data_IF_633459812130
#
_entry.id   IF_633459812130
#
_cell.length_a   1.000
_cell.length_b   1.000
_cell.length_c   1.000
_cell.angle_alpha   90.00
_cell.angle_beta   90.00
_cell.angle_gamma   90.00
#
_symmetry.space_group_name_H-M   'P 1'
#
loop_
_entity.id
_entity.type
_entity.pdbx_description
1 polymer ?
#
# COMPACT_ATOMS: atom_id res chain seq x y z
N UNK A 1 14.83 11.00 20.91
CA UNK A 1 14.18 9.98 19.95
C UNK A 1 15.08 8.83 20.18
N UNK A 2 14.17 7.75 20.39
CA UNK A 2 14.50 6.53 20.73
C UNK A 2 14.80 6.23 18.88
N UNK A 3 15.84 6.22 18.51
CA UNK A 3 16.06 5.53 17.02
C UNK A 3 15.53 4.19 17.20
N UNK A 4 14.36 4.02 16.33
CA UNK A 4 13.67 2.57 16.43
C UNK A 4 13.95 1.89 15.57
N UNK A 5 14.57 0.90 15.66
CA UNK A 5 15.61 0.17 14.56
C UNK A 5 14.64 -0.51 13.61
N UNK A 6 15.18 -0.78 12.46
CA UNK A 6 14.62 -1.26 10.94
C UNK A 6 13.22 -1.87 11.17
N UNK A 7 13.75 -3.19 12.08
CA UNK A 7 13.04 -4.19 12.01
C UNK A 7 11.37 -3.50 13.41
N UNK A 8 11.48 -2.71 14.26
CA UNK A 8 10.42 -2.15 14.83
C UNK A 8 9.38 -1.41 14.05
N UNK A 9 10.04 -0.62 13.04
CA UNK A 9 9.37 0.19 12.36
C UNK A 9 8.74 -0.59 11.18
N UNK A 10 9.17 -2.14 10.57
CA UNK A 10 8.64 -2.87 9.68
C UNK A 10 7.70 -3.46 10.09
N UNK A 11 7.78 -3.74 11.95
CA UNK A 11 6.80 -4.79 12.46
C UNK A 11 5.55 -3.74 12.73
N UNK A 12 5.54 -2.70 13.05
CA UNK A 12 4.96 -1.59 13.27
C UNK A 12 3.78 -0.90 12.22
N UNK A 13 4.35 -0.84 11.23
CA UNK A 13 3.86 -0.94 9.80
C UNK A 13 2.96 -1.96 9.17
N UNK A 14 3.04 -2.67 9.57
CA UNK A 14 2.37 -3.76 9.09
C UNK A 14 1.09 -4.35 10.04
N UNK A 15 1.17 -4.38 11.29
CA UNK A 15 0.31 -4.60 12.03
C UNK A 15 -0.38 -3.29 13.13
N UNK A 16 0.77 -2.24 13.72
CA UNK A 16 0.12 -1.21 14.42
C UNK A 16 -0.11 -0.38 13.70
N UNK A 17 0.32 0.20 12.82
CA UNK A 17 0.38 1.17 11.89
C UNK A 17 0.01 1.17 10.06
N UNK A 18 -0.76 0.17 10.23
CA UNK A 18 -1.04 -0.49 8.58
C UNK A 18 -2.14 0.89 8.23
N UNK A 19 -0.97 0.97 7.00
CA UNK A 19 -1.69 2.04 6.03
C UNK A 19 -3.18 2.24 5.30
N UNK A 20 -3.63 0.59 5.48
CA UNK A 20 -5.04 0.65 4.47
C UNK A 20 -5.82 0.47 5.92
N UNK A 21 -5.78 -0.40 6.54
CA UNK A 21 -6.68 -0.03 7.96
C UNK A 21 -7.09 0.84 8.98
N UNK A 22 -5.67 1.43 8.95
CA UNK A 22 -5.63 2.51 10.20
C UNK A 22 -5.92 3.81 9.51
N UNK A 23 -5.44 3.59 8.43
CA UNK A 23 -4.96 5.51 7.25
C UNK A 23 -6.16 5.40 6.14
N UNK A 24 -7.28 4.13 6.15
CA UNK A 24 -7.28 4.09 5.11
C UNK A 24 -7.37 4.38 3.61
N UNK A 25 -6.06 4.18 3.43
CA UNK A 25 -5.15 4.75 2.21
C UNK A 25 -5.13 3.26 1.37
N UNK A 26 -5.57 3.73 -0.02
CA UNK A 26 -5.35 2.48 -0.84
C UNK A 26 -6.69 1.68 -1.31
N UNK A 27 -8.16 2.11 -0.35
CA UNK A 27 -9.18 1.63 -0.37
C UNK A 27 -10.04 0.79 -1.87
N UNK A 28 -9.67 2.24 -2.69
CA UNK A 28 -10.25 1.58 -4.29
C UNK A 28 -9.46 0.71 -4.60
N UNK A 29 -8.48 0.05 -4.93
CA UNK A 29 -7.85 -1.14 -5.25
C UNK A 29 -7.83 -2.24 -4.13
N UNK A 30 -7.97 -1.70 -3.03
CA UNK A 30 -9.19 -2.73 -2.01
C UNK A 30 -10.36 -3.33 -2.16
N UNK A 31 -10.96 -3.06 -2.22
CA UNK A 31 -12.69 -3.03 -2.85
C UNK A 31 -12.71 -3.37 -4.10
N UNK A 32 -12.11 -3.38 -4.79
CA UNK A 32 -12.49 -3.29 -6.45
C UNK A 32 -11.60 -4.72 -6.51
N UNK A 33 -10.54 -5.01 -6.41
CA UNK A 33 -9.70 -6.60 -6.36
C UNK A 33 -10.05 -7.54 -5.33
N UNK A 34 -10.41 -7.09 -4.04
CA UNK A 34 -10.34 -8.18 -3.28
C UNK A 34 -11.07 -9.25 -3.89
N UNK A 35 -11.93 -9.86 -4.54
CA UNK A 35 -12.67 -10.32 -5.34
C UNK A 35 -12.29 -11.96 -5.16
N UNK A 36 -11.48 -12.14 -5.67
CA UNK A 36 -10.51 -13.55 -5.90
C UNK A 36 -9.15 -13.23 -5.48
N UNK A 37 -9.12 -14.29 -4.51
CA UNK A 37 -7.54 -14.64 -3.89
C UNK A 37 -6.26 -14.71 -4.56
N UNK A 38 -6.83 -15.12 -5.91
CA UNK A 38 -5.55 -15.61 -6.71
C UNK A 38 -5.41 -13.93 -7.31
N UNK A 39 -6.26 -12.74 -7.48
CA UNK A 39 -5.82 -11.68 -8.35
C UNK A 39 -5.31 -10.63 -7.14
N UNK A 40 -5.84 -10.66 -5.91
CA UNK A 40 -5.87 -10.13 -4.57
C UNK A 40 -3.97 -10.39 -4.53
N UNK A 41 -3.84 -11.54 -4.47
CA UNK A 41 -2.19 -12.58 -4.25
C UNK A 41 -1.19 -11.48 -5.04
N UNK A 42 -1.53 -11.58 -6.43
CA UNK A 42 -0.68 -10.70 -7.52
C UNK A 42 -0.37 -9.48 -7.33
N UNK A 43 -1.59 -8.65 -6.68
CA UNK A 43 -1.64 -7.11 -6.64
C UNK A 43 -1.02 -6.92 -5.35
N UNK A 44 -1.31 -8.21 -4.59
CA UNK A 44 -0.67 -7.57 -3.11
C UNK A 44 0.84 -7.60 -3.45
N UNK A 45 1.50 -8.72 -4.56
CA UNK A 45 2.80 -8.61 -4.39
C UNK A 45 3.68 -7.84 -5.21
N UNK A 46 2.43 -7.17 -6.27
CA UNK A 46 2.96 -5.67 -6.84
C UNK A 46 3.15 -4.33 -6.28
N UNK A 47 2.53 -4.38 -5.57
CA UNK A 47 2.56 -3.19 -4.42
C UNK A 47 2.86 -2.95 -3.38
N UNK A 48 3.47 -4.59 -2.73
CA UNK A 48 4.81 -4.38 -1.85
C UNK A 48 5.99 -4.11 -2.73
N UNK A 49 6.01 -4.52 -3.65
CA UNK A 49 7.14 -4.70 -4.71
C UNK A 49 7.16 -3.09 -5.10
N UNK A 50 6.41 -2.09 -5.36
CA UNK A 50 6.21 -0.84 -5.87
C UNK A 50 6.34 -0.05 -4.87
N UNK A 51 6.16 -0.09 -3.72
CA UNK A 51 5.97 0.82 -2.36
C UNK A 51 7.07 0.50 -1.83
N UNK A 52 7.87 -0.71 -1.91
CA UNK A 52 9.43 -0.35 -1.18
C UNK A 52 10.56 0.39 -2.25
N UNK A 53 10.31 0.15 -3.40
CA UNK A 53 11.39 0.72 -4.77
C UNK A 53 10.65 2.09 -4.51
N UNK A 54 9.29 2.56 -4.44
CA UNK A 54 9.15 3.73 -4.87
C UNK A 54 9.47 4.65 -3.06
N UNK A 55 9.24 4.42 -2.50
CA UNK A 55 9.86 5.15 -0.74
C UNK A 55 10.97 5.16 -0.91
N UNK A 56 11.72 3.98 -1.58
CA UNK A 56 13.83 4.34 -1.70
C UNK A 56 14.01 5.59 -2.22
N UNK A 57 13.21 5.46 -3.94
CA UNK A 57 12.77 6.51 -4.44
C UNK A 57 12.66 8.34 -4.41
N UNK A 58 11.64 8.25 -3.60
CA UNK A 58 11.19 8.70 -3.03
C UNK A 58 12.28 9.61 -2.22
N UNK A 59 12.76 9.05 -1.37
CA UNK A 59 13.31 9.58 -0.25
C UNK A 59 14.47 10.03 -0.87
N UNK A 60 15.74 9.25 -1.76
CA UNK A 60 16.75 9.82 -2.50
C UNK A 60 16.35 11.27 -3.39
N UNK A 61 14.70 11.50 -4.05
CA UNK A 61 14.72 12.68 -4.72
C UNK A 61 14.28 13.63 -3.80
N UNK A 62 13.87 13.90 -2.58
CA UNK A 62 13.39 14.25 -1.28
C UNK A 62 14.50 14.67 -0.66
N UNK A 63 15.72 13.52 -0.91
CA UNK A 63 17.34 14.39 0.10
C UNK A 63 17.90 15.25 -0.93
N UNK A 64 18.04 15.00 -2.04
CA UNK A 64 18.89 15.37 -2.80
C UNK A 64 18.80 16.46 -3.89
N UNK A 65 16.70 16.11 -4.00
CA UNK A 65 16.84 17.51 -5.07
C UNK A 65 15.48 18.19 -4.39
N UNK A 66 14.83 18.02 -3.52
CA UNK A 66 13.98 18.75 -2.95
C UNK A 66 14.58 19.70 -2.16
N UNK A 67 15.39 19.22 -0.98
CA UNK A 67 16.36 20.17 0.51
C UNK A 67 17.08 20.86 -0.06
N UNK A 68 17.85 20.25 -1.65
CA UNK A 68 19.27 21.70 -1.86
C UNK A 68 18.44 22.68 -2.11
N UNK A 69 17.37 22.43 -3.31
CA UNK A 69 16.85 23.15 -3.88
C UNK A 69 15.36 24.55 -3.20
N UNK A 70 15.36 24.07 -1.66
CA UNK A 70 14.69 24.64 -1.23
C UNK A 70 13.13 24.49 -1.48
N UNK A 71 12.85 23.26 -2.44
CA UNK A 71 11.55 23.21 -3.06
C UNK A 71 10.88 22.24 -2.11
N UNK A 72 10.48 22.40 -0.82
CA UNK A 72 9.99 21.26 0.19
C UNK A 72 8.34 21.24 -0.09
N UNK A 73 7.71 22.05 -0.43
CA UNK A 73 6.59 22.83 -0.85
C UNK A 73 5.92 22.01 -2.20
N UNK A 74 6.68 21.97 -3.10
CA UNK A 74 6.46 20.96 -4.06
C UNK A 74 6.29 19.50 -3.98
N UNK A 75 6.94 18.59 -2.43
CA UNK A 75 7.31 17.38 -2.86
C UNK A 75 5.61 16.40 -3.37
N UNK A 76 4.48 17.28 -2.60
CA UNK A 76 3.66 16.29 -3.09
C UNK A 76 3.35 16.39 -4.43
N UNK A 77 3.63 16.71 -5.89
CA UNK A 77 3.85 16.70 -6.54
C UNK A 77 4.72 15.87 -7.55
N UNK A 78 6.14 16.42 -6.87
CA UNK A 78 7.15 15.46 -7.21
C UNK A 78 6.84 14.18 -6.72
N UNK A 79 6.47 13.92 -5.77
CA UNK A 79 6.15 12.48 -5.33
C UNK A 79 4.97 11.98 -6.57
N UNK A 80 3.95 12.19 -6.94
CA UNK A 80 3.29 11.39 -7.79
C UNK A 80 3.94 11.35 -8.93
N UNK A 81 4.31 12.54 -9.43
CA UNK A 81 5.26 12.27 -11.03
C UNK A 81 6.88 11.07 -10.73
N UNK A 82 7.75 11.03 -9.68
CA UNK A 82 8.34 10.20 -9.52
C UNK A 82 7.73 8.35 -9.62
N UNK A 83 6.67 8.30 -8.63
CA UNK A 83 5.98 7.05 -8.50
C UNK A 83 5.12 7.00 -9.96
N UNK A 84 4.53 7.74 -11.04
CA UNK A 84 3.81 7.31 -12.14
C UNK A 84 5.13 7.33 -12.71
N UNK A 85 6.33 7.79 -12.81
CA UNK A 85 7.29 7.54 -14.08
C UNK A 85 8.22 6.00 -13.66
N UNK A 86 8.55 5.58 -12.24
CA UNK A 86 8.42 4.79 -12.01
C UNK A 86 7.87 2.97 -12.40
N UNK A 87 6.18 3.53 -12.26
CA UNK A 87 5.23 2.07 -12.56
C UNK A 87 5.07 2.06 -14.12
N UNK A 88 5.41 3.61 -14.81
CA UNK A 88 5.35 3.41 -16.26
C UNK A 88 6.62 2.64 -16.82
N UNK A 89 8.03 2.98 -16.15
CA UNK A 89 9.07 2.58 -16.84
C UNK A 89 8.67 0.70 -16.48
N UNK A 90 8.25 -0.03 -15.25
CA UNK A 90 7.85 -1.34 -15.08
C UNK A 90 6.87 -1.81 -15.75
N UNK A 91 6.01 -1.00 -16.36
CA UNK A 91 4.61 -1.53 -17.29
C UNK A 91 5.76 -1.74 -18.41
N UNK A 92 6.39 -0.85 -19.20
CA UNK A 92 6.99 -1.04 -20.08
C UNK A 92 8.17 -2.37 -20.32
N UNK A 93 8.53 -2.59 -18.90
CA UNK A 93 10.06 -4.08 -19.18
C UNK A 93 8.90 -4.93 -19.06
N UNK A 94 7.92 -4.91 -18.14
CA UNK A 94 6.75 -6.35 -18.19
C UNK A 94 6.37 -6.45 -19.43
N UNK A 95 5.84 -5.65 -20.14
CA UNK A 95 5.15 -5.55 -21.50
C UNK A 95 6.80 -6.50 -22.42
N UNK A 96 7.49 -6.07 -22.29
CA UNK A 96 8.71 -7.03 -23.35
C UNK A 96 8.90 -8.17 -22.60
N UNK A 97 9.21 -8.07 -21.36
CA UNK A 97 9.93 -9.54 -21.07
C UNK A 97 8.77 -10.36 -20.76
N UNK A 98 7.35 -10.42 -20.84
CA UNK A 98 6.18 -11.82 -20.59
C UNK A 98 5.36 -11.24 -20.65
N UNK A 99 4.77 -11.44 -21.91
CA UNK A 99 3.22 -11.06 -22.34
C UNK A 99 2.30 -12.03 -21.72
N UNK A 100 2.35 -12.86 -20.93
CA UNK A 100 1.04 -13.60 -19.76
C UNK A 100 1.38 -12.62 -18.28
N UNK A 101 2.71 -12.01 -18.43
CA UNK A 101 2.38 -11.49 -17.26
C UNK A 101 1.60 -10.39 -17.09
N UNK A 102 2.20 -9.64 -17.93
CA UNK A 102 1.50 -8.27 -18.94
C UNK A 102 -0.18 -8.43 -18.56
N UNK A 103 -0.24 -9.48 -19.39
CA UNK A 103 -1.90 -10.02 -19.51
C UNK A 103 -2.76 -9.78 -18.32
N UNK A 104 -2.12 -10.41 -17.47
CA UNK A 104 -2.46 -10.86 -15.50
C UNK A 104 -2.36 -10.23 -14.75
N UNK A 105 -1.73 -8.70 -15.02
CA UNK A 105 -1.22 -7.19 -14.29
C UNK A 105 -1.80 -6.56 -14.74
N UNK A 106 -1.79 -6.54 -16.26
CA UNK A 106 -1.83 -4.81 -16.82
C UNK A 106 -3.09 -4.59 -16.35
N UNK A 107 -3.90 -4.90 -16.14
CA UNK A 107 -5.27 -4.35 -15.37
C UNK A 107 -4.96 -3.99 -14.56
N UNK A 108 -3.71 -4.18 -13.85
CA UNK A 108 -3.70 -3.69 -11.98
C UNK A 108 -2.56 -2.38 -12.58
N UNK A 109 -2.01 -2.27 -13.43
CA UNK A 109 -0.64 -1.21 -13.41
C UNK A 109 -1.42 0.20 -13.33
N UNK A 110 -2.45 0.50 -13.98
CA UNK A 110 -3.07 1.58 -13.57
C UNK A 110 -4.02 2.06 -11.87
N UNK A 111 -4.15 1.00 -11.47
CA UNK A 111 -4.47 0.98 -9.66
C UNK A 111 -3.22 1.16 -9.08
N UNK A 112 -2.22 0.55 -9.69
CA UNK A 112 -0.74 0.70 -9.14
C UNK A 112 -0.46 2.18 -8.82
N UNK A 113 -0.49 2.80 -10.22
CA UNK A 113 0.12 4.27 -10.17
C UNK A 113 -0.69 5.04 -9.48
N UNK A 114 -2.04 5.01 -9.63
CA UNK A 114 -2.66 5.63 -8.85
C UNK A 114 -3.44 5.77 -7.52
N UNK A 115 -2.15 4.97 -6.99
CA UNK A 115 -2.71 4.04 -5.44
C UNK A 115 -1.95 5.27 -4.18
N UNK A 116 -3.44 5.66 -3.77
CA UNK A 116 -3.32 6.50 -2.32
C UNK A 116 -2.52 5.86 -1.09
N UNK A 117 -2.10 4.35 -1.28
CA UNK A 117 -1.24 3.84 -0.39
C UNK A 117 0.05 4.38 -0.54
N UNK A 118 0.47 3.97 -1.93
CA UNK A 118 2.09 4.34 -2.29
C UNK A 118 2.61 5.68 -2.37
N UNK A 119 1.53 7.21 -2.67
CA UNK A 119 1.93 8.13 -2.09
C UNK A 119 1.73 8.74 -0.72
N UNK A 120 0.99 7.84 0.04
CA UNK A 120 0.65 8.40 1.64
C UNK A 120 2.09 7.69 2.62
N UNK A 121 2.31 6.69 2.02
CA UNK A 121 3.58 5.99 2.54
C UNK A 121 5.04 6.89 2.45
N UNK A 122 5.26 7.52 0.90
CA UNK A 122 6.09 8.08 0.91
C UNK A 122 5.74 9.79 1.15
N UNK A 123 4.67 10.42 2.18
CA UNK A 123 4.36 11.39 2.05
C UNK A 123 4.49 11.21 3.76
N UNK A 124 4.33 9.93 4.58
CA UNK A 124 4.34 9.71 6.15
C UNK A 124 6.28 9.69 6.40
N UNK A 125 6.87 9.10 5.56
CA UNK A 125 7.90 9.27 5.67
C UNK A 125 9.35 10.32 5.65
N UNK A 126 8.49 11.52 4.84
CA UNK A 126 8.87 12.59 5.22
C UNK A 126 8.62 13.47 6.44
N UNK A 127 7.30 13.39 6.66
CA UNK A 127 6.45 13.69 8.14
C UNK A 127 7.30 13.40 9.04
N UNK A 128 7.44 12.11 9.36
CA UNK A 128 8.44 11.66 10.09
C UNK A 128 10.07 11.75 10.22
N UNK A 129 10.40 12.26 9.39
CA UNK A 129 12.01 12.68 9.36
C UNK A 129 12.59 11.40 8.86
N UNK A 130 12.23 9.88 8.68
CA UNK A 130 12.82 9.40 8.85
C UNK A 130 13.98 8.90 7.58
N UNK A 131 15.27 8.54 8.39
CA UNK A 131 16.70 7.91 7.75
C UNK A 131 16.04 6.96 6.54
N UNK A 132 17.48 7.18 5.59
CA UNK A 132 17.23 5.80 4.59
C UNK A 132 16.91 4.87 4.90
N UNK A 133 17.27 4.37 5.79
CA UNK A 133 17.03 2.62 6.45
C UNK A 133 15.60 2.53 6.91
N UNK A 134 15.25 3.36 7.12
CA UNK A 134 13.89 4.06 8.12
C UNK A 134 12.80 3.20 7.30
N UNK A 135 12.88 4.35 5.97
CA UNK A 135 12.26 5.14 5.07
C UNK A 135 11.81 3.65 4.35
N UNK A 136 13.15 2.76 3.34
CA UNK A 136 13.22 1.25 3.13
C UNK A 136 12.31 0.36 4.05
N UNK A 137 12.31 0.71 5.42
CA UNK A 137 11.79 -0.38 6.18
C UNK A 137 10.33 0.04 6.74
N UNK A 138 9.93 1.11 6.38
CA UNK A 138 8.66 1.80 6.46
C UNK A 138 7.86 1.67 5.28
N UNK A 139 8.77 1.59 3.93
CA UNK A 139 8.17 1.52 2.65
C UNK A 139 7.58 -0.39 2.56
N UNK A 140 8.69 -0.86 2.76
CA UNK A 140 7.98 -2.79 2.91
C UNK A 140 7.08 -2.99 3.61
N UNK A 141 7.30 -2.25 4.68
CA UNK A 141 6.31 -3.03 6.22
C UNK A 141 5.34 -2.06 5.82
N UNK A 142 4.77 -1.49 5.04
CA UNK A 142 3.39 -0.67 4.60
C UNK A 142 3.01 -1.34 3.77
N UNK A 143 3.95 -1.94 2.58
CA UNK A 143 3.69 -2.65 1.72
C UNK A 143 3.17 -3.92 1.88
N UNK A 144 3.42 -4.89 2.63
CA UNK A 144 3.30 -6.25 3.14
C UNK A 144 2.13 -5.93 4.16
N UNK A 145 2.18 -5.18 5.07
CA UNK A 145 0.76 -4.35 5.74
C UNK A 145 -0.62 -4.44 4.74
N UNK A 146 -0.38 -3.95 3.72
CA UNK A 146 -1.15 -3.65 2.65
C UNK A 146 -1.83 -4.63 1.65
N UNK A 147 -0.75 -5.48 1.67
CA UNK A 147 -1.31 -7.30 0.99
C UNK A 147 -1.55 -8.05 1.95
N UNK A 148 -1.12 -7.77 3.49
CA UNK A 148 -1.76 -8.97 4.09
C UNK A 148 -3.45 -8.27 4.49
N UNK A 149 -3.81 -7.28 4.72
CA UNK A 149 -5.23 -7.04 4.54
C UNK A 149 -5.97 -7.26 3.35
N UNK A 150 -5.46 -6.80 2.36
CA UNK A 150 -6.37 -7.46 0.55
C UNK A 150 -6.33 -9.28 0.56
N UNK A 151 -4.78 -9.75 1.32
CA UNK A 151 -5.27 -11.27 1.32
C UNK A 151 -6.31 -11.90 2.39
N UNK A 152 -6.85 -10.77 3.24
CA UNK A 152 -7.31 -11.15 4.83
C UNK A 152 -9.01 -11.28 4.22
N UNK A 153 -8.97 -9.54 3.48
CA UNK A 153 -10.33 -9.45 2.60
C UNK A 153 -10.96 -10.46 1.87
N UNK A 154 -9.93 -10.44 1.06
CA UNK A 154 -10.27 -11.96 -0.37
C UNK A 154 -10.64 -12.99 0.41
N UNK A 155 -9.78 -13.72 1.62
CA UNK A 155 -10.74 -14.81 1.92
C UNK A 155 -11.56 -14.51 2.52
N UNK A 156 -12.36 -13.88 3.17
CA UNK A 156 -13.67 -13.51 4.10
C UNK A 156 -14.71 -13.08 3.27
N UNK A 157 -14.22 -12.28 1.88
CA UNK A 157 -15.56 -11.93 0.73
C UNK A 157 -15.38 -13.55 0.28
N UNK A 158 -14.73 -14.57 -0.03
CA UNK A 158 -14.44 -15.60 -0.75
C UNK A 158 -15.49 -16.74 0.26
N UNK A 159 -15.06 -16.67 1.26
CA UNK A 159 -16.24 -17.43 2.61
C UNK A 159 -17.40 -16.87 2.66
N UNK A 160 -18.09 -15.35 2.99
CA UNK A 160 -19.39 -14.90 2.99
C UNK A 160 -20.00 -15.24 1.60
N UNK A 161 -19.47 -15.10 0.34
CA UNK A 161 -20.14 -15.30 -1.16
C UNK A 161 -20.58 -16.60 -0.91
N UNK A 162 -19.43 -17.84 -0.69
CA UNK A 162 -19.76 -19.24 -0.86
C UNK A 162 -20.76 -19.51 0.30
N UNK A 163 -21.16 -19.22 1.74
CA UNK A 163 -21.78 -19.81 2.55
C UNK A 163 -22.60 -18.65 2.90
N UNK A 164 -22.89 -17.57 3.18
CA UNK A 164 -23.75 -16.27 3.37
C UNK A 164 -24.88 -15.82 2.72
N UNK A 165 -26.01 -16.17 2.92
CA UNK A 165 -27.17 -15.38 2.49
C UNK A 165 -27.14 -14.28 2.37
N UNK A 166 -26.70 -13.17 1.40
CA UNK A 166 -26.40 -11.77 1.35
C UNK A 166 -27.53 -11.29 1.30
N UNK A 167 -28.58 -10.66 1.76
CA UNK A 167 -29.66 -9.98 1.42
C UNK A 167 -29.22 -8.89 0.01
N UNK A 168 -30.09 -8.86 -1.30
CA UNK A 168 -29.88 -8.30 -2.43
C UNK A 168 -29.15 -7.16 -2.32
N UNK A 169 -29.67 -6.03 -1.12
CA UNK A 169 -29.55 -4.45 -1.25
C UNK A 169 -27.81 -4.30 -0.84
N UNK A 170 -27.22 -5.64 0.25
CA UNK A 170 -25.82 -5.63 0.09
C UNK A 170 -24.60 -6.23 -0.35
N UNK A 171 -25.10 -6.70 -1.48
CA UNK A 171 -24.33 -7.49 -2.48
C UNK A 171 -23.63 -6.39 -3.02
N UNK A 172 -22.62 -7.06 -3.03
CA UNK A 172 -21.13 -6.46 -4.30
C UNK A 172 -20.57 -5.68 -2.77
N UNK A 173 -20.74 -3.55 -2.85
CA UNK A 173 -19.41 -3.18 -2.14
C UNK A 173 -19.85 -2.49 -0.51
N UNK A 174 -21.41 -2.89 -0.60
CA UNK A 174 -21.89 -2.72 0.88
C UNK A 174 -21.93 -3.77 1.63
N UNK A 175 -21.42 -5.13 1.62
CA UNK A 175 -20.64 -6.09 2.57
C UNK A 175 -19.40 -5.89 2.51
N UNK A 176 -18.44 -5.59 1.41
CA UNK A 176 -17.07 -5.29 1.28
C UNK A 176 -16.83 -4.21 2.40
N UNK A 177 -17.89 -2.83 2.90
CA UNK A 177 -17.10 -1.89 3.62
C UNK A 177 -17.66 -2.16 4.50
N UNK A 178 -18.39 -3.32 5.25
CA UNK A 178 -19.02 -3.59 6.56
C UNK A 178 -17.78 -4.62 6.67
N UNK A 179 -17.49 -5.29 6.03
CA UNK A 179 -16.22 -6.46 6.85
C UNK A 179 -14.30 -5.48 6.54
N UNK A 180 -14.77 -4.48 5.70
CA UNK A 180 -13.09 -3.85 6.04
C UNK A 180 -13.51 -2.85 7.48
N UNK A 181 -14.72 -2.50 7.75
CA UNK A 181 -15.01 -1.45 9.09
C UNK A 181 -14.41 -2.62 10.02
N UNK A 182 -15.36 -3.84 9.96
CA UNK A 182 -15.08 -5.05 11.05
C UNK A 182 -13.59 -5.42 11.40
N UNK A 183 -12.68 -5.62 9.90
CA UNK A 183 -11.32 -5.41 10.08
C UNK A 183 -9.95 -4.26 10.51
N UNK A 184 -10.88 -3.25 10.27
CA UNK A 184 -10.27 -1.72 10.87
C UNK A 184 -10.14 -1.75 12.62
N UNK A 185 -11.69 -2.34 12.64
CA UNK A 185 -11.73 -2.31 14.57
C UNK A 185 -10.70 -3.25 14.88
N UNK A 186 -10.92 -4.41 14.52
CA UNK A 186 -10.08 -5.74 14.87
C UNK A 186 -8.37 -5.29 15.32
N UNK A 187 -7.95 -4.58 13.94
CA UNK A 187 -6.28 -3.70 13.73
C UNK A 187 -6.31 -2.81 14.76
N UNK A 188 -7.39 -1.67 15.07
CA UNK A 188 -7.56 -1.20 16.32
C UNK A 188 -6.72 -1.63 17.74
N UNK A 189 -7.22 -2.75 18.02
CA UNK A 189 -6.61 -3.78 18.58
C UNK A 189 -4.93 -3.35 19.10
N UNK A 190 -4.22 -3.22 17.89
CA UNK A 190 -2.89 -3.30 18.31
C UNK A 190 -2.43 -2.08 18.28
N UNK A 191 -3.25 -0.73 18.71
CA UNK A 191 -2.68 0.31 18.66
C UNK A 191 -2.23 0.61 19.58
N UNK A 192 -1.17 1.38 19.74
CA UNK A 192 -0.29 1.37 21.09
C UNK A 192 0.86 0.51 21.46
N UNK A 193 0.76 -0.79 20.90
CA UNK A 193 1.95 -1.51 21.12
C UNK A 193 3.15 -1.00 20.70
N UNK A 194 3.26 -0.54 19.41
CA UNK A 194 4.55 0.42 19.38
C UNK A 194 3.82 1.75 18.99
N UNK A 195 4.68 2.81 19.37
CA UNK A 195 4.43 4.04 18.84
C UNK A 195 5.65 4.84 18.24
N UNK A 196 4.93 5.17 16.57
CA UNK A 196 5.65 5.64 15.69
C UNK A 196 5.70 7.24 15.61
N UNK A 197 5.77 7.56 17.02
CA UNK A 197 5.42 8.99 16.63
C UNK A 197 7.41 9.41 17.33
#
# INVERSE_FOLDING_TARGET
>A
MQQLGFFSILFAAVFTNNILLTNYLGMCSFLGCSRELKTSAGLGGAVVFVMAATSVLNWLVYAFVLVPLDLVYLRFIVFIVVIAAFVQLIEMIIERVSETLYTALGVFLPLITVNCAILGASLFMVIREYTFWQAAGYGLGSGLGWALAILAMAGIRQRVTQRGRIPRGLEGPGIALIIAGTMALAFMGFNGMVNLN
#
